data_IF_043392545350
#
_entry.id   IF_043392545350
#
_cell.length_a   1.000
_cell.length_b   1.000
_cell.length_c   1.000
_cell.angle_alpha   90.00
_cell.angle_beta   90.00
_cell.angle_gamma   90.00
#
_symmetry.space_group_name_H-M   'P 1'
#
loop_
_entity.id
_entity.type
_entity.pdbx_description
1 polymer ?
#
# COMPACT_ATOMS: atom_id res chain seq x y z
N UNK A 1 12.59 -19.46 14.14
CA UNK A 1 11.50 -18.70 13.17
C UNK A 1 11.58 -19.35 11.86
N UNK A 2 10.72 -20.14 11.06
CA UNK A 2 10.92 -21.15 10.08
C UNK A 2 11.10 -19.78 8.77
N UNK A 3 11.99 -20.29 8.15
CA UNK A 3 12.51 -19.49 6.97
C UNK A 3 12.12 -19.01 5.67
N UNK A 4 10.50 -19.66 6.01
CA UNK A 4 9.78 -19.66 4.83
C UNK A 4 8.17 -19.42 4.73
N UNK A 5 8.08 -17.86 6.07
CA UNK A 5 6.61 -18.06 6.16
C UNK A 5 6.65 -16.15 5.93
N UNK A 6 5.63 -15.95 5.19
CA UNK A 6 5.30 -14.76 4.74
C UNK A 6 4.14 -14.38 5.31
N UNK A 7 3.95 -12.43 5.76
CA UNK A 7 2.98 -12.45 6.61
C UNK A 7 1.91 -11.52 5.69
N UNK A 8 1.09 -12.00 5.44
CA UNK A 8 0.05 -11.20 4.50
C UNK A 8 -0.75 -10.21 5.60
N UNK A 9 -0.96 -9.15 5.05
CA UNK A 9 -2.02 -8.05 5.53
C UNK A 9 -2.49 -7.55 4.24
N UNK A 10 -4.03 -7.17 5.26
CA UNK A 10 -4.97 -6.78 4.02
C UNK A 10 -5.65 -5.67 4.17
N UNK A 11 -5.77 -4.93 3.66
CA UNK A 11 -6.45 -3.76 3.93
C UNK A 11 -7.85 -4.01 4.61
N UNK A 12 -8.71 -5.00 4.42
CA UNK A 12 -9.92 -5.55 4.87
C UNK A 12 -9.59 -5.78 6.33
N UNK A 13 -8.88 -6.65 6.71
CA UNK A 13 -8.35 -7.32 7.47
C UNK A 13 -8.01 -6.04 8.82
N UNK A 14 -7.45 -5.35 8.42
CA UNK A 14 -6.78 -4.04 9.09
C UNK A 14 -7.84 -3.65 9.99
N UNK A 15 -8.49 -3.07 8.65
CA UNK A 15 -9.87 -2.23 8.88
C UNK A 15 -10.89 -2.81 9.91
N UNK A 16 -11.33 -4.11 9.54
CA UNK A 16 -11.71 -4.89 10.39
C UNK A 16 -11.27 -5.14 11.78
N UNK A 17 -9.98 -5.43 12.39
CA UNK A 17 -9.54 -5.86 13.56
C UNK A 17 -9.04 -4.22 13.91
N UNK A 18 -9.08 -2.90 13.51
CA UNK A 18 -8.30 -1.92 14.26
C UNK A 18 -8.88 -0.81 14.12
N UNK A 19 -9.99 -0.45 12.97
CA UNK A 19 -10.95 0.74 13.04
C UNK A 19 -11.45 0.53 11.73
N UNK A 20 -12.32 1.01 11.75
CA UNK A 20 -13.53 1.01 9.93
C UNK A 20 -12.25 2.17 9.54
N UNK A 21 -11.99 3.59 10.21
CA UNK A 21 -11.38 4.63 9.74
C UNK A 21 -10.29 4.51 8.80
N UNK A 22 -9.81 3.18 8.62
CA UNK A 22 -8.34 3.23 8.61
C UNK A 22 -8.32 2.84 7.03
N UNK A 23 -8.65 4.40 6.28
CA UNK A 23 -8.34 4.19 4.59
C UNK A 23 -6.84 4.64 4.39
N UNK A 24 -6.68 4.82 2.86
CA UNK A 24 -5.38 5.53 2.32
C UNK A 24 -5.03 6.65 3.08
N UNK A 25 -6.25 7.73 3.10
CA UNK A 25 -6.19 9.04 3.77
C UNK A 25 -5.71 9.03 5.72
N UNK A 26 -5.90 8.02 6.19
CA UNK A 26 -5.82 7.96 7.25
C UNK A 26 -4.28 7.02 7.61
N UNK A 27 -3.57 6.39 6.68
CA UNK A 27 -2.73 5.93 6.84
C UNK A 27 -1.57 7.19 6.67
N UNK A 28 -1.95 8.36 5.60
CA UNK A 28 -1.23 9.34 5.55
C UNK A 28 -1.05 10.75 6.43
N UNK A 29 -2.38 10.39 6.77
CA UNK A 29 -3.04 11.24 8.39
C UNK A 29 -2.04 10.93 10.01
N UNK A 30 -1.40 9.39 9.39
CA UNK A 30 -0.83 8.87 10.43
C UNK A 30 0.50 9.31 10.57
N UNK A 31 1.43 8.95 8.86
CA UNK A 31 2.55 9.40 8.88
C UNK A 31 2.67 10.79 8.90
N UNK A 32 1.38 11.73 8.59
CA UNK A 32 1.89 13.61 9.14
C UNK A 32 1.86 13.46 10.46
N UNK A 33 1.04 12.75 11.40
CA UNK A 33 1.39 13.02 12.80
C UNK A 33 2.77 12.73 13.13
N UNK A 34 2.81 11.10 13.29
CA UNK A 34 3.85 10.13 13.99
C UNK A 34 5.31 10.64 13.19
N UNK A 35 5.31 11.01 11.91
CA UNK A 35 6.40 11.26 11.43
C UNK A 35 6.37 9.99 10.38
N UNK A 36 6.75 10.46 8.95
CA UNK A 36 6.67 9.22 8.34
C UNK A 36 8.61 9.34 7.54
N UNK A 37 8.94 8.46 6.33
CA UNK A 37 9.48 8.91 5.23
C UNK A 37 9.75 10.54 4.93
N UNK A 38 9.23 11.00 4.46
CA UNK A 38 9.24 12.63 4.29
C UNK A 38 9.23 13.87 5.15
N UNK A 39 8.66 12.97 6.36
CA UNK A 39 8.59 14.38 7.69
C UNK A 39 8.49 13.45 9.05
N UNK A 40 9.22 14.58 9.75
CA UNK A 40 9.20 14.02 10.72
C UNK A 40 7.95 14.12 11.99
N UNK A 41 6.76 14.78 11.31
CA UNK A 41 5.83 14.69 11.58
C UNK A 41 5.49 15.73 12.95
N UNK A 42 4.57 15.70 13.86
CA UNK A 42 4.18 16.61 14.82
C UNK A 42 5.27 15.85 16.02
N UNK A 43 5.97 17.19 16.59
CA UNK A 43 6.15 16.75 18.00
C UNK A 43 5.40 16.07 18.92
N UNK A 44 5.91 15.04 19.53
CA UNK A 44 4.58 14.27 20.92
C UNK A 44 3.49 13.80 20.17
N UNK A 45 3.29 13.56 18.84
CA UNK A 45 2.01 12.43 18.27
C UNK A 45 2.85 11.05 18.28
N UNK A 46 2.35 10.70 19.08
CA UNK A 46 2.39 8.81 19.06
C UNK A 46 1.38 8.46 17.53
N UNK A 47 1.83 7.21 18.01
CA UNK A 47 0.64 5.59 16.95
C UNK A 47 -0.62 5.97 17.38
N UNK A 48 -1.03 5.91 19.06
CA UNK A 48 -1.99 5.77 19.38
C UNK A 48 -2.87 7.63 19.33
N UNK A 49 -2.21 8.68 19.78
CA UNK A 49 -2.66 9.68 19.49
C UNK A 49 -2.74 10.14 18.05
N UNK A 50 -2.45 9.43 17.06
CA UNK A 50 -2.52 9.93 15.56
C UNK A 50 -3.70 9.10 15.06
N UNK A 51 -3.80 7.80 16.01
CA UNK A 51 -4.80 6.26 15.30
C UNK A 51 -6.24 7.01 16.26
N UNK A 52 -6.21 8.06 17.08
CA UNK A 52 -7.62 8.80 18.07
C UNK A 52 -7.84 9.45 16.85
N UNK A 53 -6.86 10.35 16.29
CA UNK A 53 -7.24 11.59 15.69
C UNK A 53 -8.57 10.56 14.12
N UNK A 54 -7.52 9.42 13.56
CA UNK A 54 -8.29 8.84 12.53
C UNK A 54 -9.09 8.19 12.64
N UNK A 55 -9.61 7.85 14.04
CA UNK A 55 -11.23 7.85 14.70
C UNK A 55 -12.13 8.70 14.53
N UNK A 56 -11.45 9.62 14.83
CA UNK A 56 -12.26 11.41 15.05
C UNK A 56 -12.89 11.71 13.79
N UNK A 57 -12.29 10.76 12.52
CA UNK A 57 -12.66 11.56 11.37
C UNK A 57 -12.15 12.42 10.56
N UNK A 58 -10.66 13.03 11.11
CA UNK A 58 -10.08 14.09 10.14
C UNK A 58 -9.37 13.46 9.28
N UNK A 59 -9.16 12.24 8.92
CA UNK A 59 -8.02 11.87 7.64
C UNK A 59 -9.07 11.70 6.40
N UNK A 60 -10.55 11.31 6.60
CA UNK A 60 -11.58 12.24 5.58
C UNK A 60 -11.43 13.06 5.10
N UNK A 61 -12.00 14.28 6.26
CA UNK A 61 -11.62 15.43 5.99
C UNK A 61 -10.98 16.02 5.09
N UNK A 62 -9.36 15.08 5.89
CA UNK A 62 -8.09 15.70 4.53
C UNK A 62 -8.31 15.20 3.33
N UNK A 63 -9.29 14.27 3.12
CA UNK A 63 -9.29 14.06 1.32
C UNK A 63 -9.89 15.00 1.06
N UNK A 64 -11.23 15.34 1.61
CA UNK A 64 -12.00 16.17 0.83
C UNK A 64 -11.64 17.76 1.34
N UNK A 65 -10.72 18.06 2.01
CA UNK A 65 -9.84 19.50 1.56
C UNK A 65 -9.26 19.48 0.45
N UNK A 66 -8.72 18.10 0.03
CA UNK A 66 -7.82 17.50 -1.34
C UNK A 66 -8.36 18.08 -2.57
N UNK A 67 -9.59 17.21 -2.82
CA UNK A 67 -11.21 16.58 -3.30
C UNK A 67 -11.72 18.50 -4.24
N UNK A 68 -11.25 19.44 -2.66
CA UNK A 68 -12.45 20.43 -3.03
C UNK A 68 -11.19 21.57 -3.62
N UNK A 69 -10.08 21.43 -3.76
CA UNK A 69 -8.53 22.25 -3.85
C UNK A 69 -8.97 22.86 -5.61
N UNK A 70 -8.87 23.92 -5.71
CA UNK A 70 -8.80 24.53 -6.93
C UNK A 70 -6.95 24.56 -7.83
N UNK A 71 -6.23 24.11 -7.25
CA UNK A 71 -4.49 24.00 -7.79
C UNK A 71 -4.34 22.73 -6.62
N UNK A 72 -3.28 22.56 -7.08
CA UNK A 72 -2.46 21.20 -6.65
C UNK A 72 -0.60 21.15 -7.05
N UNK A 73 -0.31 21.51 -5.97
CA UNK A 73 -1.03 21.25 -4.79
C UNK A 73 -1.59 22.40 -3.81
N UNK A 74 -2.45 22.41 -3.43
CA UNK A 74 -3.20 22.68 -2.29
C UNK A 74 -2.77 24.35 -1.50
N UNK A 75 -3.35 25.16 -1.31
CA UNK A 75 -2.70 26.40 -0.86
C UNK A 75 -2.95 26.30 0.26
N UNK A 76 -1.72 26.46 1.48
CA UNK A 76 -1.79 26.35 2.90
C UNK A 76 -2.82 26.13 3.56
N UNK A 77 -3.69 28.15 3.46
CA UNK A 77 -4.97 28.18 3.89
C UNK A 77 -5.73 27.38 3.54
N UNK A 78 -5.72 26.23 2.23
CA UNK A 78 -6.73 24.97 2.72
C UNK A 78 -7.15 24.69 3.77
N UNK A 79 -6.49 24.02 4.28
CA UNK A 79 -6.36 23.74 5.63
C UNK A 79 -6.58 24.13 6.67
N UNK A 80 -7.10 25.49 6.69
CA UNK A 80 -7.39 26.24 7.72
C UNK A 80 -8.23 25.10 8.48
N UNK A 81 -9.62 24.97 8.40
CA UNK A 81 -10.77 24.27 8.72
C UNK A 81 -10.19 22.65 9.48
N UNK A 82 -9.63 22.39 8.65
CA UNK A 82 -8.85 21.18 8.82
C UNK A 82 -7.98 21.15 9.88
N UNK A 83 -7.40 21.89 10.50
CA UNK A 83 -6.40 22.20 11.53
C UNK A 83 -6.95 22.53 13.05
N UNK A 84 -7.84 23.12 12.63
CA UNK A 84 -8.78 24.10 13.66
C UNK A 84 -9.47 22.44 14.40
N UNK A 85 -10.25 21.73 13.78
CA UNK A 85 -10.90 20.29 14.01
C UNK A 85 -9.49 19.57 14.71
N UNK A 86 -8.49 19.07 13.70
CA UNK A 86 -7.56 18.51 14.48
C UNK A 86 -6.93 18.70 16.06
N UNK A 87 -6.53 20.33 15.92
CA UNK A 87 -6.46 21.11 17.09
C UNK A 87 -8.07 21.11 18.60
N UNK A 88 -8.71 21.06 18.12
CA UNK A 88 -9.75 20.93 18.69
C UNK A 88 -10.38 19.41 19.41
N UNK A 89 -10.07 18.59 18.41
CA UNK A 89 -9.93 16.94 19.04
C UNK A 89 -8.92 16.75 19.68
N UNK A 90 -7.59 17.46 20.09
CA UNK A 90 -6.48 17.20 20.51
C UNK A 90 -6.76 17.75 21.37
N UNK A 91 -7.14 19.34 22.01
CA UNK A 91 -7.41 19.58 23.11
C UNK A 91 -8.97 19.71 23.89
N UNK A 92 -9.58 19.03 23.26
CA UNK A 92 -10.91 18.22 23.74
C UNK A 92 -11.49 17.13 24.11
N UNK A 93 -10.95 16.37 23.02
CA UNK A 93 -11.29 15.08 22.72
C UNK A 93 -12.83 14.61 22.43
N UNK A 94 -13.91 15.28 22.03
CA UNK A 94 -15.52 14.97 22.21
C UNK A 94 -15.35 13.43 21.62
N UNK A 95 -15.07 13.31 21.06
CA UNK A 95 -15.53 12.24 20.52
C UNK A 95 -15.14 10.89 21.39
N UNK A 96 -13.95 11.04 22.34
CA UNK A 96 -13.37 10.26 23.13
C UNK A 96 -12.39 8.93 22.69
N UNK A 97 -12.09 9.55 21.21
CA UNK A 97 -11.47 8.04 20.64
C UNK A 97 -9.97 8.38 21.04
N UNK A 98 -9.53 9.68 21.57
CA UNK A 98 -8.25 9.76 21.34
C UNK A 98 -7.81 9.36 22.85
N UNK A 99 -9.04 9.00 23.67
CA UNK A 99 -8.94 8.60 25.33
C UNK A 99 -8.01 9.35 26.22
N UNK A 100 -7.28 10.59 25.68
CA UNK A 100 -6.25 12.00 26.56
C UNK A 100 -6.68 12.87 25.73
N UNK A 101 -6.07 14.24 26.64
CA UNK A 101 -6.31 15.57 26.34
C UNK A 101 -4.93 15.38 25.82
N UNK A 102 -3.96 15.98 24.68
CA UNK A 102 -2.92 16.98 24.29
C UNK A 102 -2.82 18.20 23.30
N UNK A 103 -3.13 19.47 24.49
CA UNK A 103 -2.79 20.63 24.23
C UNK A 103 -1.48 20.68 23.55
N UNK A 104 -0.33 19.91 24.20
CA UNK A 104 1.07 20.17 23.55
C UNK A 104 1.17 19.86 22.78
N UNK A 105 0.55 19.26 21.91
CA UNK A 105 0.95 18.31 20.63
C UNK A 105 0.04 19.35 19.53
N UNK A 106 -1.06 20.23 20.02
CA UNK A 106 -2.00 21.12 19.43
C UNK A 106 -1.25 22.56 19.15
N UNK A 107 -0.43 22.54 20.39
CA UNK A 107 0.28 23.55 20.13
C UNK A 107 1.61 23.57 19.32
N UNK A 108 1.89 22.67 18.82
CA UNK A 108 3.11 22.39 17.88
C UNK A 108 2.20 22.17 16.69
N UNK A 109 1.29 21.91 16.23
CA UNK A 109 0.38 22.11 15.32
C UNK A 109 0.99 23.87 14.31
N UNK A 110 1.76 23.71 13.22
CA UNK A 110 1.94 24.81 12.62
C UNK A 110 1.02 25.64 11.18
N UNK A 111 0.96 27.00 11.02
CA UNK A 111 -0.06 27.29 9.85
C UNK A 111 0.58 26.56 8.76
N UNK A 112 1.74 25.85 9.00
CA UNK A 112 2.46 25.15 7.56
C UNK A 112 1.87 24.00 7.56
N UNK A 113 1.21 23.19 8.84
CA UNK A 113 1.18 22.21 8.57
C UNK A 113 -0.32 21.78 7.72
N UNK A 114 -0.68 20.58 7.28
CA UNK A 114 -0.04 19.76 6.85
C UNK A 114 0.99 20.68 5.65
N UNK A 115 2.31 20.22 5.00
CA UNK A 115 2.97 20.20 3.84
C UNK A 115 2.22 20.49 2.86
N UNK A 116 1.97 21.21 1.74
CA UNK A 116 0.81 20.04 0.85
C UNK A 116 1.50 19.38 -0.14
N UNK A 117 2.83 20.04 -0.42
CA UNK A 117 3.90 18.68 -1.10
C UNK A 117 4.23 17.59 -0.21
N UNK A 118 4.36 16.99 0.51
CA UNK A 118 4.38 16.15 1.38
C UNK A 118 2.59 15.17 1.35
N UNK A 119 1.88 16.01 1.78
CA UNK A 119 0.88 15.16 1.52
C UNK A 119 0.48 14.31 0.28
N UNK A 120 0.93 15.27 -1.14
CA UNK A 120 0.76 14.63 -2.08
C UNK A 120 1.98 13.27 -2.68
N UNK A 121 2.87 13.39 -1.84
CA UNK A 121 4.14 12.31 -2.04
C UNK A 121 3.34 10.83 -1.02
N UNK A 122 2.23 10.78 -0.53
CA UNK A 122 1.63 9.63 0.00
C UNK A 122 0.44 9.52 -1.27
N UNK A 123 -0.33 10.61 -1.65
CA UNK A 123 -1.88 10.60 -1.66
C UNK A 123 -2.21 10.50 -3.30
N UNK A 124 -0.99 10.71 -3.63
CA UNK A 124 -0.93 10.94 -5.11
C UNK A 124 0.94 10.84 -5.53
N UNK A 125 1.05 10.01 -5.14
CA UNK A 125 2.54 9.13 -5.72
C UNK A 125 3.13 9.45 -6.84
N UNK A 126 4.15 9.61 -7.17
CA UNK A 126 4.81 9.06 -8.88
C UNK A 126 4.34 7.95 -9.31
N UNK A 127 3.59 7.38 -9.74
CA UNK A 127 3.47 6.53 -10.00
C UNK A 127 3.89 6.13 -11.65
N UNK A 128 4.26 5.24 -12.23
CA UNK A 128 4.20 4.84 -13.46
C UNK A 128 3.14 4.91 -14.20
N UNK A 129 2.90 5.62 -15.65
CA UNK A 129 1.02 5.31 -15.71
C UNK A 129 1.46 3.80 -16.22
N UNK A 130 0.46 3.55 -16.22
CA UNK A 130 -0.53 2.64 -16.49
C UNK A 130 -0.30 2.14 -18.31
N UNK A 131 1.05 2.06 -19.06
CA UNK A 131 1.28 1.92 -20.49
C UNK A 131 2.00 0.57 -20.26
N UNK A 132 0.26 -0.71 -20.07
CA UNK A 132 0.96 -2.11 -20.02
C UNK A 132 2.18 -2.36 -19.01
N UNK A 133 1.89 -2.20 -18.23
CA UNK A 133 2.39 -3.02 -17.38
C UNK A 133 1.93 -4.70 -18.25
N UNK A 134 3.24 -5.47 -18.54
CA UNK A 134 2.81 -6.77 -19.18
C UNK A 134 2.47 -7.75 -18.14
N UNK A 135 1.13 -8.07 -18.10
CA UNK A 135 0.36 -8.61 -17.12
C UNK A 135 0.97 -9.91 -16.53
N UNK A 136 1.69 -10.05 -14.96
CA UNK A 136 2.51 -10.43 -15.19
C UNK A 136 2.87 -11.82 -16.21
N UNK A 137 3.91 -12.19 -16.40
CA UNK A 137 4.15 -12.72 -17.54
C UNK A 137 3.96 -13.96 -17.65
N UNK A 138 2.65 -14.57 -18.39
CA UNK A 138 2.27 -16.39 -18.86
C UNK A 138 3.27 -16.55 -18.48
N UNK A 139 3.30 -17.71 -17.20
CA UNK A 139 4.94 -18.78 -17.05
C UNK A 139 5.57 -19.29 -18.29
N UNK A 140 6.42 -18.42 -18.72
CA UNK A 140 7.44 -19.04 -19.57
C UNK A 140 8.64 -19.92 -18.75
N UNK A 141 9.30 -20.71 -20.06
CA UNK A 141 9.90 -21.80 -19.24
C UNK A 141 11.35 -20.57 -19.55
N UNK A 142 12.25 -20.87 -18.24
CA UNK A 142 13.24 -19.88 -18.60
C UNK A 142 14.15 -20.30 -19.34
N UNK A 143 15.18 -19.73 -20.07
CA UNK A 143 16.31 -20.12 -21.23
C UNK A 143 17.42 -20.49 -20.85
N UNK A 144 17.47 -22.37 -20.35
CA UNK A 144 18.22 -23.09 -19.78
C UNK A 144 19.82 -22.95 -20.19
N UNK A 145 19.90 -22.74 -21.39
CA UNK A 145 20.92 -22.32 -22.17
C UNK A 145 21.89 -20.91 -21.98
N UNK A 146 21.08 -19.86 -22.44
CA UNK A 146 21.72 -18.70 -21.73
C UNK A 146 21.70 -18.70 -20.09
N UNK A 147 21.35 -19.14 -18.90
CA UNK A 147 20.85 -19.02 -17.42
C UNK A 147 22.70 -20.17 -17.11
N UNK A 148 22.89 -21.21 -18.37
CA UNK A 148 23.82 -22.06 -18.05
C UNK A 148 25.06 -21.33 -17.86
N UNK A 149 24.86 -20.49 -19.07
CA UNK A 149 26.23 -19.57 -19.92
C UNK A 149 26.60 -18.57 -18.44
N UNK A 150 25.75 -18.03 -18.13
CA UNK A 150 25.47 -17.05 -17.08
C UNK A 150 25.91 -17.25 -15.69
N UNK A 151 25.71 -18.50 -15.32
CA UNK A 151 26.12 -19.98 -14.02
C UNK A 151 27.47 -19.91 -14.00
N UNK A 152 27.88 -20.06 -15.23
CA UNK A 152 29.29 -20.47 -15.77
C UNK A 152 30.37 -19.56 -15.58
N UNK A 153 30.07 -17.91 -16.08
CA UNK A 153 30.49 -16.70 -16.39
C UNK A 153 30.59 -16.04 -14.58
N UNK A 154 29.36 -15.99 -13.79
CA UNK A 154 28.92 -14.92 -12.71
C UNK A 154 29.81 -15.99 -11.71
N UNK A 155 29.32 -17.03 -11.79
CA UNK A 155 29.55 -18.20 -10.48
C UNK A 155 30.67 -19.24 -10.72
N UNK A 156 31.57 -18.97 -11.69
CA UNK A 156 32.99 -19.86 -12.17
C UNK A 156 32.22 -21.63 -12.40
N UNK A 157 30.99 -21.73 -12.22
CA UNK A 157 30.47 -22.97 -12.43
C UNK A 157 31.11 -23.74 -13.71
N UNK A 158 33.17 -24.00 -14.17
CA UNK A 158 33.55 -24.36 -15.44
C UNK A 158 33.25 -26.23 -15.39
N UNK A 159 32.78 -27.03 -14.53
CA UNK A 159 32.68 -28.09 -14.45
C UNK A 159 31.20 -28.61 -14.90
N UNK A 160 31.33 -29.27 -15.89
CA UNK A 160 29.78 -29.42 -16.91
C UNK A 160 29.30 -30.45 -15.95
N UNK A 161 29.92 -31.13 -15.15
CA UNK A 161 29.13 -32.41 -14.64
C UNK A 161 28.37 -32.03 -13.01
N UNK A 162 29.35 -31.07 -12.23
CA UNK A 162 28.58 -30.30 -11.21
C UNK A 162 27.49 -29.03 -11.84
N UNK A 163 27.57 -28.45 -12.56
CA UNK A 163 26.70 -27.69 -13.13
C UNK A 163 25.66 -28.13 -13.30
N UNK A 164 25.59 -29.53 -14.43
CA UNK A 164 24.20 -30.58 -14.64
C UNK A 164 23.88 -31.00 -13.15
N UNK A 165 24.41 -31.14 -12.16
CA UNK A 165 24.05 -31.67 -11.27
C UNK A 165 23.15 -30.79 -10.05
N UNK A 166 23.87 -29.83 -10.10
CA UNK A 166 23.29 -28.25 -10.02
C UNK A 166 22.24 -28.14 -10.35
N UNK A 167 21.72 -27.77 -11.97
CA UNK A 167 20.78 -27.86 -12.55
C UNK A 167 19.39 -28.88 -12.39
N UNK A 168 20.28 -29.88 -12.54
CA UNK A 168 18.60 -31.38 -11.79
C UNK A 168 18.35 -30.74 -10.36
N UNK A 169 19.43 -30.62 -9.61
CA UNK A 169 18.48 -30.36 -8.21
C UNK A 169 18.18 -28.85 -7.73
N UNK A 170 18.30 -28.03 -8.54
CA UNK A 170 17.93 -27.03 -8.52
C UNK A 170 16.89 -26.00 -9.01
N UNK A 171 17.06 -25.81 -10.17
CA UNK A 171 16.71 -25.59 -11.26
C UNK A 171 15.10 -26.37 -12.07
N UNK A 172 15.65 -27.71 -12.20
CA UNK A 172 14.51 -28.65 -12.87
C UNK A 172 13.17 -29.10 -11.96
N UNK A 173 12.93 -28.59 -10.61
CA UNK A 173 12.16 -28.82 -10.19
C UNK A 173 10.91 -27.31 -10.44
N UNK A 174 11.61 -26.50 -10.50
CA UNK A 174 10.74 -25.22 -10.81
C UNK A 174 10.60 -25.31 -12.46
N UNK A 175 11.29 -25.89 -13.35
CA UNK A 175 11.33 -25.80 -14.73
C UNK A 175 9.92 -26.68 -15.26
N UNK A 176 9.83 -28.19 -13.84
CA UNK A 176 8.58 -28.92 -13.94
C UNK A 176 7.28 -28.25 -13.93
N UNK A 177 7.52 -27.83 -12.66
CA UNK A 177 6.35 -26.59 -12.04
C UNK A 177 5.89 -25.56 -12.95
N UNK A 178 6.76 -24.91 -13.69
CA UNK A 178 6.38 -23.74 -14.52
C UNK A 178 5.76 -24.63 -15.82
N UNK A 179 6.61 -25.78 -16.54
CA UNK A 179 5.97 -26.54 -17.30
C UNK A 179 4.18 -27.14 -16.84
N UNK A 180 3.87 -27.18 -15.89
CA UNK A 180 2.41 -27.95 -15.72
C UNK A 180 1.89 -26.99 -15.52
N UNK A 181 2.15 -25.27 -14.77
CA UNK A 181 1.09 -24.26 -14.84
C UNK A 181 1.20 -23.99 -16.32
N UNK A 182 1.61 -23.90 -16.92
CA UNK A 182 1.66 -23.80 -18.58
C UNK A 182 0.31 -24.38 -19.23
N UNK A 183 0.50 -25.51 -18.85
CA UNK A 183 -0.84 -26.93 -18.93
C UNK A 183 -1.62 -26.60 -18.73
N UNK A 184 -1.81 -26.62 -17.40
CA UNK A 184 -3.22 -26.00 -16.84
C UNK A 184 -3.53 -24.77 -17.34
N UNK A 185 -2.81 -23.36 -17.47
CA UNK A 185 -3.24 -22.70 -18.05
C UNK A 185 -3.99 -22.35 -19.46
N UNK A 186 -3.67 -23.56 -20.17
CA UNK A 186 -4.18 -23.52 -22.09
C UNK A 186 -5.47 -24.11 -21.69
N UNK A 187 -5.79 -24.98 -20.66
CA UNK A 187 -6.85 -26.05 -20.46
C UNK A 187 -7.64 -25.27 -19.51
N UNK A 188 -8.03 -24.05 -18.97
CA UNK A 188 -8.56 -23.39 -18.47
C UNK A 188 -9.44 -22.86 -19.31
N UNK A 189 -10.77 -23.14 -19.36
CA UNK A 189 -11.56 -22.25 -20.29
C UNK A 189 -12.36 -20.88 -19.38
N UNK A 190 -11.95 -19.51 -20.35
CA UNK A 190 -12.35 -18.52 -20.42
C UNK A 190 -13.91 -18.76 -19.70
N UNK A 191 -13.69 -18.01 -18.28
CA UNK A 191 -14.82 -18.06 -17.85
C UNK A 191 -15.90 -16.88 -18.23
N UNK A 192 -16.44 -16.73 -19.28
CA UNK A 192 -17.04 -15.89 -19.70
C UNK A 192 -17.79 -16.24 -20.01
N UNK A 193 -19.10 -17.10 -19.25
CA UNK A 193 -20.56 -16.88 -18.87
C UNK A 193 -21.09 -16.37 -17.66
N UNK A 194 -20.69 -15.37 -17.45
CA UNK A 194 -21.86 -15.19 -16.06
C UNK A 194 -23.25 -14.72 -16.70
N UNK A 195 -24.12 -15.36 -16.60
CA UNK A 195 -25.39 -15.08 -16.96
C UNK A 195 -26.09 -13.78 -16.51
N UNK A 196 -26.38 -13.31 -17.17
CA UNK A 196 -27.75 -11.86 -16.93
C UNK A 196 -28.51 -12.50 -15.89
N UNK A 197 -28.77 -11.73 -14.83
CA UNK A 197 -30.18 -11.95 -14.29
C UNK A 197 -31.24 -10.97 -15.01
N UNK A 198 -32.26 -11.71 -15.56
CA UNK A 198 -33.04 -11.64 -16.28
C UNK A 198 -33.98 -10.89 -15.04
N UNK A 199 -34.02 -9.64 -14.50
CA UNK A 199 -35.39 -9.06 -13.94
C UNK A 199 -36.80 -8.94 -14.36
N UNK A 200 -37.53 -10.13 -14.03
CA UNK A 200 -39.01 -9.76 -14.38
C UNK A 200 -39.52 -8.34 -13.61
N UNK A 201 -39.69 -7.85 -14.67
CA UNK A 201 -40.58 -7.00 -13.97
C UNK A 201 -42.38 -7.93 -13.88
N UNK A 202 -42.70 -7.56 -11.96
CA UNK A 202 -44.04 -8.06 -12.05
C UNK A 202 -44.77 -6.76 -12.16
N UNK A 203 -46.25 -6.63 -12.50
CA UNK A 203 -47.15 -5.84 -12.10
C UNK A 203 -48.00 -5.32 -11.13
#
# INVERSE_FOLDING_TARGET
MDSNTIKVYTTCAIKHQVTSHLHNEAYALMALCCGGDYDEGLRGCGTSTALGLVQCGVGEQLRDVLASADSMPPEPGAFNHWRQDVCHHLVHDPTRAIGRLHPSVAASLSDSFPSPDIIQLYLRPAISVTVDIPGIDVPHLPDLTTLASLVRELLGWEDHVKTFQHFRSKIWPAVILKEVLMDLSIISPSSNEASSPDFDHVD
#
